data_IF_646487040716
#
_entry.id   IF_646487040716
#
_cell.length_a   1.000
_cell.length_b   1.000
_cell.length_c   1.000
_cell.angle_alpha   90.00
_cell.angle_beta   90.00
_cell.angle_gamma   90.00
#
_symmetry.space_group_name_H-M   'P 1'
#
loop_
_entity.id
_entity.type
_entity.pdbx_description
1 polymer ?
#
# COMPACT_ATOMS: atom_id res chain seq x y z
N UNK A 1 0.14 21.40 -4.95
CA UNK A 1 -1.44 20.77 -4.44
C UNK A 1 -1.09 20.63 -2.74
N UNK A 2 -2.34 20.15 -1.81
CA UNK A 2 -1.73 19.62 -0.72
C UNK A 2 -2.45 18.15 -0.61
N UNK A 3 -1.46 17.41 0.52
CA UNK A 3 -1.83 15.64 0.73
C UNK A 3 -2.69 16.10 1.84
N UNK A 4 -3.36 14.88 2.14
CA UNK A 4 -4.31 14.50 3.35
C UNK A 4 -3.49 13.43 3.63
N UNK A 5 -2.70 13.56 4.87
CA UNK A 5 -2.26 12.19 6.09
C UNK A 5 -3.23 11.65 7.09
N UNK A 6 -3.58 10.85 6.97
CA UNK A 6 -4.33 9.46 7.74
C UNK A 6 -3.26 8.73 8.34
N UNK A 7 -3.56 9.16 9.73
CA UNK A 7 -2.44 8.24 10.41
C UNK A 7 -3.88 7.59 11.55
N UNK A 8 -3.88 6.05 11.24
CA UNK A 8 -4.58 5.46 11.90
C UNK A 8 -3.32 4.44 13.36
N UNK A 9 -3.62 5.16 14.59
CA UNK A 9 -2.36 5.24 15.84
C UNK A 9 -2.59 3.82 16.29
N UNK A 10 -3.66 2.91 16.06
CA UNK A 10 -3.72 1.70 16.92
C UNK A 10 -4.13 0.32 15.70
N UNK A 11 -3.64 -0.34 15.92
CA UNK A 11 -4.24 -1.99 15.41
C UNK A 11 -5.81 -1.85 14.55
N UNK A 12 -5.80 -1.95 13.69
CA UNK A 12 -6.42 -1.69 12.92
C UNK A 12 -7.06 -3.09 11.89
N UNK A 13 -8.37 -3.16 12.22
CA UNK A 13 -9.24 -4.53 11.20
C UNK A 13 -8.79 -4.37 9.30
N UNK A 14 -7.98 -5.21 9.02
CA UNK A 14 -8.43 -5.00 7.31
C UNK A 14 -9.27 -4.49 6.58
N UNK A 15 -10.53 -4.59 6.81
CA UNK A 15 -11.59 -4.59 6.34
C UNK A 15 -12.24 -3.45 6.29
N UNK A 16 -11.60 -2.02 7.58
CA UNK A 16 -12.05 -1.04 8.22
C UNK A 16 -11.21 -0.12 7.40
N UNK A 17 -9.56 -0.63 6.47
CA UNK A 17 -8.57 0.05 6.28
C UNK A 17 -9.22 -0.01 4.61
N UNK A 18 -9.51 -1.37 4.70
CA UNK A 18 -9.94 -1.54 2.78
C UNK A 18 -11.45 -0.51 2.19
N UNK A 19 -12.01 -0.21 3.57
CA UNK A 19 -13.34 0.28 3.01
C UNK A 19 -12.94 2.04 2.93
N UNK A 20 -12.13 2.24 3.97
CA UNK A 20 -11.40 4.15 3.54
C UNK A 20 -10.73 3.79 2.33
N UNK A 21 -10.01 2.96 1.56
CA UNK A 21 -9.25 3.58 0.32
C UNK A 21 -10.30 2.89 -0.52
N UNK A 22 -10.96 2.42 -0.63
CA UNK A 22 -12.13 2.38 -1.70
C UNK A 22 -13.16 3.56 -1.45
N UNK A 23 -13.26 4.34 -0.48
CA UNK A 23 -14.22 5.25 -0.45
C UNK A 23 -13.35 6.55 -1.22
N UNK A 24 -11.85 6.28 -0.95
CA UNK A 24 -11.02 7.58 -1.45
C UNK A 24 -10.87 7.21 -2.51
N UNK A 25 -10.66 6.13 -3.26
CA UNK A 25 -10.15 5.81 -4.37
C UNK A 25 -11.82 6.44 -5.48
N UNK A 26 -12.78 5.71 -5.20
CA UNK A 26 -14.00 6.34 -5.50
C UNK A 26 -14.33 7.58 -6.07
N UNK A 27 -13.94 8.47 -4.90
CA UNK A 27 -14.07 9.74 -4.86
C UNK A 27 -13.43 10.45 -6.04
N UNK A 28 -12.13 10.21 -6.10
CA UNK A 28 -10.93 10.21 -7.06
C UNK A 28 -11.85 9.64 -8.59
N UNK A 29 -12.31 8.51 -8.84
CA UNK A 29 -12.59 7.81 -9.94
C UNK A 29 -13.73 8.99 -10.64
N UNK A 30 -14.88 9.24 -9.54
CA UNK A 30 -16.18 9.96 -9.34
C UNK A 30 -15.66 11.18 -10.04
N UNK A 31 -14.83 11.90 -9.41
CA UNK A 31 -13.98 13.50 -10.18
C UNK A 31 -14.09 13.14 -11.54
N UNK A 32 -12.49 12.34 -11.73
CA UNK A 32 -11.99 12.07 -13.16
C UNK A 32 -13.17 11.59 -13.85
N UNK A 33 -14.70 11.02 -13.75
CA UNK A 33 -15.58 11.06 -14.84
C UNK A 33 -16.13 12.47 -14.87
N UNK A 34 -16.53 13.10 -13.76
CA UNK A 34 -17.27 14.44 -13.96
C UNK A 34 -16.21 15.34 -14.99
N UNK A 35 -14.72 15.59 -15.11
CA UNK A 35 -13.70 16.15 -16.04
C UNK A 35 -13.56 15.34 -16.96
N UNK A 36 -13.79 14.35 -17.47
CA UNK A 36 -13.32 13.61 -18.52
C UNK A 36 -14.25 14.49 -20.14
N UNK A 37 -13.64 14.65 -21.04
CA UNK A 37 -14.00 15.41 -22.08
C UNK A 37 -15.07 14.59 -23.08
N UNK A 38 -16.00 13.50 -22.57
CA UNK A 38 -17.25 13.29 -22.96
C UNK A 38 -18.82 13.25 -22.36
N UNK A 39 -18.45 13.81 -21.00
CA UNK A 39 -19.34 13.64 -19.57
C UNK A 39 -20.30 15.46 -20.08
N UNK A 40 -19.88 15.84 -20.48
CA UNK A 40 -20.65 17.09 -21.15
C UNK A 40 -21.16 16.81 -21.93
N UNK A 41 -22.58 16.55 -22.13
CA UNK A 41 -23.92 16.14 -23.18
C UNK A 41 -23.82 18.10 -23.42
N UNK A 42 -23.65 17.84 -25.07
CA UNK A 42 -24.07 18.91 -25.61
C UNK A 42 -25.56 19.79 -25.72
N UNK A 43 -26.04 19.74 -24.80
CA UNK A 43 -27.31 20.39 -24.43
C UNK A 43 -27.12 21.82 -24.25
N UNK A 44 -26.77 23.11 -25.16
CA UNK A 44 -27.23 23.95 -25.36
C UNK A 44 -28.07 24.89 -24.42
N UNK A 45 -27.30 25.49 -23.04
CA UNK A 45 -28.71 26.11 -22.45
C UNK A 45 -29.60 27.33 -22.59
N UNK A 46 -30.47 26.96 -23.10
CA UNK A 46 -31.30 27.72 -23.14
C UNK A 46 -32.37 28.81 -22.27
N UNK A 47 -31.41 28.93 -21.56
CA UNK A 47 -31.54 30.36 -20.61
C UNK A 47 -30.10 31.44 -20.01
N UNK A 48 -30.18 32.36 -20.52
CA UNK A 48 -28.72 33.02 -19.76
C UNK A 48 -28.70 33.39 -18.58
N UNK A 49 -29.16 32.83 -17.39
CA UNK A 49 -29.33 33.54 -16.13
C UNK A 49 -29.17 31.88 -15.12
N UNK A 50 -28.76 30.76 -16.46
CA UNK A 50 -27.97 29.66 -15.40
C UNK A 50 -26.40 29.74 -15.09
N UNK A 51 -26.09 30.22 -13.92
CA UNK A 51 -24.44 30.48 -13.21
C UNK A 51 -24.02 28.93 -13.86
N UNK A 52 -22.98 28.93 -15.02
CA UNK A 52 -21.86 28.19 -15.13
C UNK A 52 -21.59 26.89 -13.80
N UNK A 53 -22.00 25.85 -13.48
CA UNK A 53 -22.10 25.01 -12.40
C UNK A 53 -20.00 25.20 -12.64
N UNK A 54 -19.35 25.41 -11.93
CA UNK A 54 -18.28 25.46 -11.91
C UNK A 54 -17.56 24.10 -11.67
N UNK A 55 -17.11 23.40 -12.18
CA UNK A 55 -16.58 21.87 -11.58
C UNK A 55 -15.80 21.69 -10.45
N UNK A 56 -16.17 21.09 -9.28
CA UNK A 56 -15.38 20.98 -7.98
C UNK A 56 -13.62 20.77 -8.00
N UNK A 57 -13.39 21.39 -7.38
CA UNK A 57 -12.01 20.98 -7.27
C UNK A 57 -11.72 19.38 -7.15
N UNK A 58 -10.50 18.78 -7.77
CA UNK A 58 -10.20 17.91 -7.34
C UNK A 58 -9.98 17.11 -6.04
N UNK A 59 -10.35 16.17 -5.79
CA UNK A 59 -10.01 15.49 -4.30
C UNK A 59 -8.76 15.83 -3.70
N UNK A 60 -8.25 15.89 -3.06
CA UNK A 60 -6.66 15.89 -2.37
C UNK A 60 -6.32 14.37 -2.27
N UNK A 61 -5.11 14.46 -2.48
CA UNK A 61 -4.17 12.78 -2.63
C UNK A 61 -4.11 12.62 -1.10
N UNK A 62 -4.33 11.15 -0.54
CA UNK A 62 -4.72 10.43 0.38
C UNK A 62 -3.18 9.71 0.54
N UNK A 63 -2.49 9.48 1.78
CA UNK A 63 -1.73 8.57 2.35
C UNK A 63 -2.62 8.04 3.78
N UNK A 64 -3.06 7.06 3.49
CA UNK A 64 -3.50 6.30 4.81
C UNK A 64 -1.60 5.28 5.14
N UNK A 65 -1.44 5.24 6.67
CA UNK A 65 -0.33 4.91 7.42
C UNK A 65 -1.11 4.23 8.42
N UNK A 66 -1.01 3.02 8.53
CA UNK A 66 -1.57 2.15 10.01
C UNK A 66 -0.88 0.94 10.18
N UNK A 67 -0.98 -0.31 10.83
CA UNK A 67 -0.89 -1.28 11.17
C UNK A 67 -1.58 -2.20 11.57
N UNK A 68 -2.33 -3.25 10.41
CA UNK A 68 -3.66 -3.89 10.23
C UNK A 68 -3.39 -4.94 11.68
N UNK A 69 -4.78 -5.32 11.99
CA UNK A 69 -4.70 -7.34 12.56
C UNK A 69 -3.68 -7.38 12.00
N UNK A 70 -3.05 -9.33 12.33
CA UNK A 70 -2.59 -10.09 11.19
C UNK A 70 -3.28 -10.49 10.37
N UNK A 71 -2.98 -10.44 9.20
CA UNK A 71 -3.49 -10.76 8.14
C UNK A 71 -2.49 -11.38 6.77
N UNK A 72 -3.03 -12.08 6.29
CA UNK A 72 -2.43 -12.36 4.76
C UNK A 72 -3.55 -11.89 3.63
N UNK A 73 -2.58 -11.31 2.81
CA UNK A 73 -3.11 -10.49 1.87
C UNK A 73 -2.79 -11.13 0.50
N UNK A 74 -3.59 -11.78 -0.63
CA UNK A 74 -3.26 -12.34 -2.01
C UNK A 74 -3.18 -11.32 -3.50
N UNK A 75 -2.74 -10.97 -3.76
CA UNK A 75 -2.75 -10.38 -4.89
C UNK A 75 -2.83 -11.02 -6.16
N UNK A 76 -2.89 -9.98 -7.56
CA UNK A 76 -3.67 -10.76 -8.33
C UNK A 76 -3.00 -11.44 -8.96
N UNK A 77 -2.03 -12.19 -9.24
CA UNK A 77 -1.05 -13.41 -9.33
C UNK A 77 -1.30 -14.49 -8.81
N UNK A 78 -1.97 -14.50 -7.65
CA UNK A 78 -2.50 -15.67 -7.09
C UNK A 78 -4.29 -15.42 -7.05
N UNK A 79 -4.87 -15.01 -7.61
CA UNK A 79 -6.21 -15.12 -7.84
C UNK A 79 -6.71 -15.51 -8.85
N UNK A 80 -7.79 -16.35 -8.95
CA UNK A 80 -8.47 -17.10 -10.31
C UNK A 80 -8.35 -15.95 -11.39
N UNK A 81 -7.95 -16.51 -12.38
CA UNK A 81 -8.36 -15.67 -13.64
C UNK A 81 -9.40 -15.02 -13.64
N UNK A 82 -10.30 -13.81 -13.71
CA UNK A 82 -11.29 -13.08 -13.44
C UNK A 82 -12.78 -13.36 -14.17
N UNK A 83 -12.77 -14.48 -14.82
CA UNK A 83 -13.03 -15.51 -15.78
C UNK A 83 -14.19 -17.01 -15.43
N UNK A 84 -14.06 -17.12 -14.25
CA UNK A 84 -14.18 -18.97 -14.11
C UNK A 84 -15.33 -18.57 -13.07
N UNK A 85 -16.63 -18.46 -13.06
CA UNK A 85 -17.76 -19.11 -11.81
C UNK A 85 -18.23 -18.29 -10.93
N UNK A 86 -19.66 -18.37 -10.24
CA UNK A 86 -19.81 -17.74 -9.21
C UNK A 86 -19.34 -18.70 -8.37
N UNK A 87 -19.36 -17.89 -7.22
CA UNK A 87 -18.68 -18.62 -5.47
C UNK A 87 -19.90 -19.63 -5.40
N UNK A 88 -19.27 -21.29 -5.28
CA UNK A 88 -20.65 -22.14 -5.00
C UNK A 88 -20.80 -21.84 -3.46
N UNK A 89 -22.05 -21.82 -2.90
CA UNK A 89 -22.39 -21.56 -2.00
C UNK A 89 -22.55 -23.07 -0.91
N UNK A 90 -21.57 -23.80 -1.76
CA UNK A 90 -21.86 -25.39 -1.14
C UNK A 90 -20.69 -25.83 -0.28
N UNK A 91 -19.47 -24.76 0.22
CA UNK A 91 -18.71 -25.26 1.04
C UNK A 91 -17.98 -24.21 1.63
N UNK A 92 -18.40 -24.27 2.95
CA UNK A 92 -17.82 -23.23 3.75
C UNK A 92 -16.20 -23.00 3.86
N UNK A 93 -15.56 -23.99 3.77
CA UNK A 93 -14.33 -23.90 3.52
C UNK A 93 -13.71 -23.05 2.83
N UNK A 94 -12.68 -21.88 3.85
CA UNK A 94 -11.83 -20.74 3.05
C UNK A 94 -11.44 -21.53 2.14
N UNK A 95 -11.38 -20.68 1.00
CA UNK A 95 -10.88 -20.97 -0.26
C UNK A 95 -9.24 -20.93 -0.18
N UNK A 96 -8.42 -20.88 -0.21
CA UNK A 96 -6.66 -20.61 0.13
C UNK A 96 -6.39 -20.69 -1.09
N UNK A 97 -5.37 -19.22 -1.57
CA UNK A 97 -4.19 -19.76 -2.34
C UNK A 97 -3.56 -20.66 -2.11
N UNK A 98 -2.32 -21.76 -2.98
CA UNK A 98 -1.64 -22.65 -2.84
C UNK A 98 -0.58 -22.19 -1.66
N UNK A 99 -0.08 -20.84 -1.44
CA UNK A 99 0.44 -20.67 -0.75
C UNK A 99 0.03 -20.34 0.85
N UNK A 100 -1.22 -20.52 1.24
CA UNK A 100 -1.97 -20.15 2.28
C UNK A 100 -2.38 -21.81 2.84
N UNK A 101 -2.48 -23.06 1.73
CA UNK A 101 -2.85 -23.91 1.95
C UNK A 101 -2.07 -25.09 3.19
N UNK A 102 -0.54 -25.09 3.24
CA UNK A 102 -0.28 -25.09 4.25
C UNK A 102 -0.31 -25.04 5.61
N UNK A 103 -0.80 -23.85 6.11
CA UNK A 103 -0.92 -23.17 7.01
C UNK A 103 -2.22 -22.54 7.19
N UNK A 104 -3.26 -23.50 6.88
CA UNK A 104 -4.99 -23.26 7.28
C UNK A 104 -5.03 -23.33 8.77
N UNK A 105 -4.29 -23.88 9.54
CA UNK A 105 -4.92 -23.98 10.71
C UNK A 105 -4.91 -22.55 11.62
N UNK A 106 -3.95 -21.61 10.91
CA UNK A 106 -3.76 -20.36 11.96
C UNK A 106 -4.63 -18.97 10.79
N UNK A 107 -5.49 -19.73 10.07
CA UNK A 107 -7.40 -19.03 9.94
C UNK A 107 -8.30 -19.34 10.52
N UNK A 108 -8.07 -20.69 11.11
CA UNK A 108 -9.29 -21.57 11.42
C UNK A 108 -9.47 -21.02 13.03
N UNK A 109 -10.28 -20.57 14.47
CA UNK A 109 -9.85 -21.07 15.32
C UNK A 109 -10.14 -22.34 15.51
N UNK A 110 -9.56 -22.57 16.52
CA UNK A 110 -9.40 -23.70 17.14
C UNK A 110 -9.83 -24.12 18.91
N UNK A 111 -10.62 -24.65 19.01
CA UNK A 111 -11.20 -24.48 20.71
C UNK A 111 -11.71 -23.37 20.87
N UNK A 112 -10.88 -22.57 21.88
CA UNK A 112 -10.75 -21.36 22.74
C UNK A 112 -10.03 -20.18 22.04
N UNK A 113 -9.18 -20.66 21.21
CA UNK A 113 -8.18 -19.86 20.95
C UNK A 113 -7.98 -19.27 19.40
N UNK A 114 -8.27 -17.81 19.56
CA UNK A 114 -8.67 -16.93 17.92
C UNK A 114 -7.96 -17.77 17.19
N UNK A 115 -8.45 -17.09 15.47
CA UNK A 115 -7.43 -17.38 14.68
C UNK A 115 -6.15 -16.48 15.12
N UNK A 116 -5.46 -16.72 14.51
CA UNK A 116 -3.69 -15.99 14.83
C UNK A 116 -3.50 -14.97 12.90
N UNK A 117 -4.48 -15.27 12.55
CA UNK A 117 -4.65 -14.08 11.12
C UNK A 117 -5.52 -14.15 10.25
N UNK A 118 -5.82 -13.15 9.89
CA UNK A 118 -7.10 -13.44 8.62
C UNK A 118 -6.63 -13.41 7.50
N UNK A 119 -7.26 -13.58 6.38
CA UNK A 119 -7.45 -14.07 5.06
C UNK A 119 -7.94 -13.22 4.27
N UNK A 120 -7.56 -12.03 2.82
CA UNK A 120 -8.29 -11.44 2.31
C UNK A 120 -7.45 -11.41 1.02
N UNK A 121 -8.37 -11.89 -0.12
CA UNK A 121 -8.37 -11.69 -1.64
C UNK A 121 -8.20 -10.20 -2.03
N UNK A 122 -7.13 -9.67 -3.01
CA UNK A 122 -7.11 -7.97 -2.99
C UNK A 122 -6.49 -7.75 -4.57
N UNK A 123 -6.69 -6.75 -4.71
CA UNK A 123 -6.49 -6.51 -6.82
C UNK A 123 -5.62 -6.06 -6.45
N UNK A 124 -4.43 -5.76 -5.51
CA UNK A 124 -3.27 -4.78 -5.75
C UNK A 124 -1.94 -6.01 -6.61
N UNK A 125 -1.04 -5.66 -7.34
CA UNK A 125 -0.06 -6.59 -7.85
C UNK A 125 0.83 -7.10 -6.77
N UNK A 126 1.31 -8.20 -7.55
CA UNK A 126 2.15 -9.10 -6.64
C UNK A 126 1.43 -10.64 -6.13
N UNK A 127 2.18 -11.47 -5.33
CA UNK A 127 1.23 -12.81 -4.83
C UNK A 127 1.16 -12.62 -3.41
N UNK A 128 1.29 -13.36 -2.69
CA UNK A 128 0.93 -13.86 -1.03
C UNK A 128 1.66 -12.95 -0.71
N UNK A 129 1.38 -11.91 0.49
CA UNK A 129 2.04 -11.41 1.68
C UNK A 129 1.74 -11.39 2.69
N UNK A 130 1.96 -10.50 4.08
CA UNK A 130 1.84 -10.93 5.11
C UNK A 130 1.54 -9.30 5.44
N UNK A 131 0.78 -8.93 6.84
CA UNK A 131 0.60 -7.40 7.34
C UNK A 131 0.03 -7.54 8.53
N UNK A 132 0.61 -7.31 9.86
CA UNK A 132 0.28 -7.09 11.20
C UNK A 132 1.06 -6.28 12.04
N UNK A 133 1.21 -6.45 13.43
CA UNK A 133 1.68 -5.69 14.60
C UNK A 133 3.17 -5.75 13.69
N UNK A 134 3.73 -4.41 14.41
CA UNK A 134 5.20 -4.43 13.98
C UNK A 134 5.50 -3.89 12.90
N UNK A 135 4.54 -3.89 12.07
CA UNK A 135 4.95 -3.32 10.52
C UNK A 135 3.80 -1.94 10.29
N UNK A 136 4.65 -1.13 9.70
CA UNK A 136 3.96 0.18 9.12
C UNK A 136 3.19 -0.15 7.77
N UNK A 137 1.89 0.13 7.27
CA UNK A 137 1.65 -0.11 6.26
C UNK A 137 1.43 1.30 5.32
N UNK A 138 1.74 1.69 4.61
CA UNK A 138 1.41 3.01 3.91
C UNK A 138 0.42 2.84 2.77
N UNK A 139 -1.15 3.01 2.38
CA UNK A 139 -1.55 3.22 1.89
C UNK A 139 -1.26 4.41 0.37
N UNK A 140 -1.15 4.85 -0.47
CA UNK A 140 -1.38 5.96 -1.69
C UNK A 140 -2.39 6.15 -2.68
N UNK A 141 -2.75 7.02 -2.32
CA UNK A 141 -4.70 6.85 -3.05
C UNK A 141 -4.12 8.17 -3.37
N UNK A 142 -3.75 8.49 -4.97
CA UNK A 142 -3.01 9.37 -5.84
C UNK A 142 -3.71 9.30 -7.35
N UNK A 143 -3.79 10.08 -7.86
CA UNK A 143 -4.10 10.22 -9.48
C UNK A 143 -2.59 10.77 -9.75
N UNK A 144 -1.90 9.43 -10.16
CA UNK A 144 -0.71 9.72 -10.95
C UNK A 144 -0.36 10.47 -12.43
N UNK A 145 -1.78 10.80 -12.90
CA UNK A 145 -1.90 11.57 -13.83
C UNK A 145 -1.55 12.98 -13.43
N UNK A 146 -1.84 13.53 -12.76
CA UNK A 146 -2.03 15.13 -11.79
C UNK A 146 -0.47 14.97 -11.39
N UNK A 147 0.06 14.05 -10.78
CA UNK A 147 1.27 13.96 -10.46
C UNK A 147 2.94 13.84 -11.26
N UNK A 148 1.97 13.60 -12.74
CA UNK A 148 3.25 13.02 -13.76
C UNK A 148 3.86 12.07 -14.25
N UNK A 149 3.38 11.33 -12.34
CA UNK A 149 3.90 9.72 -12.83
C UNK A 149 3.45 8.55 -13.85
N UNK A 150 4.10 7.94 -13.93
CA UNK A 150 4.10 6.30 -14.11
C UNK A 150 3.92 5.79 -13.49
N UNK A 151 3.21 3.91 -13.73
CA UNK A 151 2.99 3.43 -13.03
C UNK A 151 4.41 2.89 -12.38
N UNK A 152 5.25 3.01 -13.43
CA UNK A 152 6.69 2.83 -12.66
C UNK A 152 7.53 3.38 -11.83
N UNK A 153 7.67 4.78 -12.65
CA UNK A 153 8.06 5.73 -11.14
C UNK A 153 7.25 6.07 -10.04
N UNK A 154 6.00 5.62 -10.22
CA UNK A 154 5.55 5.29 -8.61
C UNK A 154 5.67 4.40 -7.80
N UNK A 155 6.33 3.31 -8.06
CA UNK A 155 6.71 1.88 -7.41
C UNK A 155 8.02 2.53 -7.25
N UNK A 156 9.03 3.01 -8.22
CA UNK A 156 10.14 3.90 -7.79
C UNK A 156 10.33 4.82 -6.49
N UNK A 157 9.35 5.69 -6.74
CA UNK A 157 9.15 6.67 -5.41
C UNK A 157 8.76 5.88 -4.28
N UNK A 158 7.84 4.98 -4.30
CA UNK A 158 8.03 4.13 -3.23
C UNK A 158 8.81 3.84 -2.47
N UNK A 159 9.86 2.62 -3.33
CA UNK A 159 11.11 2.30 -2.93
C UNK A 159 11.81 3.14 -2.73
N UNK A 160 12.29 4.29 -3.40
CA UNK A 160 13.47 5.34 -2.75
C UNK A 160 12.90 6.32 -1.90
N UNK A 161 11.67 6.28 -0.98
CA UNK A 161 11.28 6.98 -0.51
C UNK A 161 11.49 6.38 1.19
N UNK A 162 11.37 4.76 0.73
CA UNK A 162 11.66 4.01 2.12
C UNK A 162 13.33 3.72 2.05
N UNK A 163 14.42 3.86 1.05
CA UNK A 163 15.38 3.89 0.85
C UNK A 163 15.94 4.85 1.93
N UNK A 164 15.54 6.56 1.64
CA UNK A 164 16.00 7.41 2.26
C UNK A 164 15.43 6.99 3.41
N UNK A 165 14.46 6.83 4.20
CA UNK A 165 14.13 6.18 5.53
C UNK A 165 15.06 5.64 5.96
N UNK A 166 15.49 4.62 5.29
CA UNK A 166 16.78 3.70 6.05
C UNK A 166 18.02 4.33 6.60
N UNK A 167 17.99 5.15 5.35
CA UNK A 167 19.66 5.96 5.10
C UNK A 167 19.74 6.45 6.63
N UNK A 168 18.83 7.31 6.89
CA UNK A 168 18.29 8.26 8.01
C UNK A 168 18.28 7.72 9.24
N UNK A 169 18.69 6.10 10.02
CA UNK A 169 19.15 5.24 10.27
C UNK A 169 20.64 4.44 10.31
N UNK A 170 21.08 4.84 9.16
CA UNK A 170 22.42 4.01 8.75
C UNK A 170 22.33 3.07 8.24
N UNK A 171 20.77 2.60 7.76
CA UNK A 171 20.66 1.52 7.15
C UNK A 171 21.03 1.62 5.28
N UNK A 172 21.60 1.09 4.72
CA UNK A 172 21.57 0.81 3.22
C UNK A 172 21.12 -0.30 2.52
N UNK A 173 19.51 0.64 1.85
CA UNK A 173 18.59 -0.24 1.59
C UNK A 173 18.83 0.20 -0.22
N UNK A 174 18.66 -1.38 -0.98
CA UNK A 174 18.28 -1.53 -2.53
C UNK A 174 17.22 -1.73 -3.42
N UNK A 175 17.02 -1.52 -4.57
CA UNK A 175 16.09 -2.06 -4.82
C UNK A 175 16.83 -3.15 -5.70
N UNK A 176 16.34 -4.21 -6.25
CA UNK A 176 16.33 -5.31 -6.85
C UNK A 176 15.85 -5.53 -8.34
N UNK A 177 15.62 -6.58 -9.31
CA UNK A 177 14.58 -6.99 -10.18
C UNK A 177 13.55 -7.49 -9.28
N UNK A 178 13.06 -7.63 -8.18
CA UNK A 178 11.99 -8.39 -7.33
C UNK A 178 11.55 -6.78 -6.91
N UNK A 179 10.31 -6.50 -6.71
CA UNK A 179 10.08 -5.14 -6.29
C UNK A 179 10.31 -5.34 -4.96
N UNK A 180 10.03 -4.38 -4.30
CA UNK A 180 10.49 -3.72 -2.82
C UNK A 180 12.02 -3.59 -2.55
N UNK A 181 11.72 -3.49 -1.19
CA UNK A 181 13.58 -2.94 -1.01
C UNK A 181 14.28 -3.93 0.19
N UNK A 182 15.66 -4.13 -0.10
CA UNK A 182 15.96 -4.92 0.36
C UNK A 182 17.35 -4.29 1.26
N UNK A 183 17.84 -4.97 2.15
CA UNK A 183 19.25 -4.85 2.96
C UNK A 183 20.19 -6.41 2.84
N UNK A 184 21.58 -5.88 2.68
CA UNK A 184 22.54 -7.01 3.16
C UNK A 184 22.31 -7.49 4.44
N UNK A 185 22.51 -8.95 4.65
CA UNK A 185 22.81 -9.61 5.90
C UNK A 185 23.98 -8.80 6.70
N UNK A 186 23.45 -8.58 8.23
CA UNK A 186 24.22 -8.26 8.84
C UNK A 186 25.34 -9.21 9.31
N UNK A 187 26.75 -9.59 9.23
CA UNK A 187 27.62 -10.57 9.76
C UNK A 187 27.62 -11.35 10.57
N UNK A 188 26.98 -10.88 11.67
CA UNK A 188 26.43 -10.96 13.01
C UNK A 188 25.36 -11.81 13.25
N UNK A 189 24.39 -12.48 12.39
CA UNK A 189 23.15 -12.93 12.45
C UNK A 189 23.21 -14.68 12.60
N UNK A 190 22.97 -14.83 14.22
CA UNK A 190 23.48 -16.35 14.69
C UNK A 190 22.32 -16.95 13.47
N UNK A 191 21.21 -17.17 12.96
CA UNK A 191 20.99 -17.45 12.14
C UNK A 191 22.14 -17.79 10.85
N UNK A 192 22.59 -18.70 10.48
CA UNK A 192 23.53 -19.16 9.47
C UNK A 192 22.76 -19.41 7.80
N UNK A 193 21.82 -18.30 7.53
CA UNK A 193 20.87 -18.13 6.50
C UNK A 193 22.31 -17.11 5.70
N UNK A 194 22.59 -17.17 4.22
CA UNK A 194 23.66 -16.34 4.00
C UNK A 194 23.86 -15.16 3.69
N UNK A 195 24.91 -15.45 2.13
CA UNK A 195 25.21 -13.94 2.23
C UNK A 195 24.03 -12.78 1.34
N UNK A 196 22.66 -13.59 1.16
CA UNK A 196 21.87 -12.78 -0.10
C UNK A 196 21.13 -11.88 0.75
N UNK A 197 20.86 -10.74 0.18
CA UNK A 197 19.64 -9.77 0.07
C UNK A 197 18.17 -10.48 1.39
N UNK A 198 17.77 -9.69 2.12
CA UNK A 198 16.59 -9.65 3.01
C UNK A 198 15.78 -9.06 2.46
N UNK A 199 14.38 -9.03 2.38
CA UNK A 199 13.04 -8.48 2.18
C UNK A 199 12.88 -7.24 3.27
N UNK A 200 13.44 -5.96 3.46
CA UNK A 200 12.79 -5.16 4.59
C UNK A 200 11.54 -4.44 4.27
N UNK A 201 10.95 -4.48 3.32
CA UNK A 201 9.75 -3.52 2.43
C UNK A 201 9.39 -4.19 1.19
N UNK A 202 7.78 -4.46 1.18
CA UNK A 202 7.12 -5.23 0.18
C UNK A 202 6.17 -3.72 -0.21
N UNK A 203 6.20 -4.15 -1.79
CA UNK A 203 5.50 -3.11 -2.29
C UNK A 203 4.45 -3.75 -3.50
N UNK A 204 3.24 -3.24 -3.48
CA UNK A 204 2.23 -3.80 -4.26
C UNK A 204 0.98 -2.64 -4.71
N UNK A 205 0.79 -2.29 -5.36
CA UNK A 205 -0.14 -1.15 -5.90
C UNK A 205 -1.34 -1.80 -6.87
N UNK A 206 -2.44 -1.40 -6.79
CA UNK A 206 -2.94 -0.90 -7.98
C UNK A 206 -3.69 0.07 -8.50
N UNK A 207 -3.60 0.02 -9.78
CA UNK A 207 -4.39 0.80 -10.83
C UNK A 207 -5.95 0.93 -11.45
N UNK A 208 -6.61 2.39 -11.55
CA UNK A 208 -7.82 2.16 -12.48
C UNK A 208 -7.84 3.48 -12.35
N UNK A 209 -7.71 3.68 -14.11
CA UNK A 209 -7.79 4.62 -14.73
C UNK A 209 -6.59 6.05 -14.40
N UNK A 210 -5.12 5.77 -13.92
CA UNK A 210 -4.27 6.28 -13.03
C UNK A 210 -4.83 6.79 -11.98
N UNK A 211 -5.75 6.15 -11.02
CA UNK A 211 -6.01 6.53 -9.70
C UNK A 211 -5.26 5.13 -9.02
N UNK A 212 -4.24 5.33 -7.74
CA UNK A 212 -3.50 4.24 -7.35
C UNK A 212 -4.49 3.75 -5.90
N UNK A 213 -4.05 3.07 -5.27
CA UNK A 213 -3.96 2.10 -4.14
C UNK A 213 -3.39 1.04 -3.73
N UNK A 214 -3.53 1.11 -2.82
CA UNK A 214 -2.48 -0.14 -1.87
C UNK A 214 -1.52 0.48 -1.69
N UNK A 215 0.01 0.27 -1.71
CA UNK A 215 1.54 0.93 -1.44
C UNK A 215 1.96 -0.07 -0.72
N UNK A 216 2.97 0.13 0.26
CA UNK A 216 3.84 -0.48 0.83
C UNK A 216 3.64 -0.79 1.88
N UNK A 217 4.36 -2.24 2.48
CA UNK A 217 4.52 -2.40 4.17
C UNK A 217 5.93 -2.84 4.45
N UNK A 218 6.34 -1.95 5.12
CA UNK A 218 7.45 -1.85 5.97
C UNK A 218 8.05 -2.36 7.34
N UNK A 219 8.24 -3.53 7.44
CA UNK A 219 8.98 -4.17 8.65
C UNK A 219 9.78 -3.32 9.76
N UNK A 220 9.01 -3.10 10.65
CA UNK A 220 9.83 -2.16 11.80
C UNK A 220 10.65 -3.09 12.69
N UNK A 221 9.44 -3.78 13.20
CA UNK A 221 9.67 -4.99 14.70
C UNK A 221 9.89 -6.06 14.08
N UNK A 222 10.57 -7.37 14.48
CA UNK A 222 10.73 -9.03 14.35
C UNK A 222 9.13 -9.44 14.25
N UNK A 223 8.08 -8.82 14.87
CA UNK A 223 7.19 -9.49 14.88
C UNK A 223 6.59 -10.00 13.65
N UNK A 224 6.58 -9.31 12.58
CA UNK A 224 5.53 -10.36 10.90
C UNK A 224 6.70 -11.14 10.69
N UNK A 225 8.28 -11.70 11.42
CA UNK A 225 8.92 -12.49 10.83
C UNK A 225 8.30 -14.39 10.74
N UNK A 226 7.72 -14.38 12.11
CA UNK A 226 7.25 -15.50 12.15
C UNK A 226 5.95 -15.21 11.10
N UNK A 227 5.40 -14.89 10.93
CA UNK A 227 4.18 -14.75 10.06
C UNK A 227 4.69 -15.10 8.35
N UNK A 228 6.26 -14.68 8.06
CA UNK A 228 6.74 -14.73 6.61
C UNK A 228 7.46 -15.73 6.52
N UNK A 229 7.57 -16.16 7.97
CA UNK A 229 8.20 -18.13 7.28
C UNK A 229 7.72 -19.16 7.52
N UNK A 230 6.22 -18.34 7.80
CA UNK A 230 4.96 -19.91 7.53
C UNK A 230 4.59 -19.93 5.98
N UNK A 231 5.11 -18.59 4.85
CA UNK A 231 4.70 -18.51 3.48
C UNK A 231 5.79 -18.32 2.60
N UNK A 232 5.99 -18.44 1.17
CA UNK A 232 7.08 -18.19 0.52
C UNK A 232 6.20 -16.46 -0.37
N UNK A 233 6.56 -15.64 0.51
CA UNK A 233 6.33 -14.11 0.57
C UNK A 233 6.60 -13.87 -0.99
N UNK A 234 5.56 -13.22 -1.44
CA UNK A 234 5.97 -12.72 -3.16
C UNK A 234 6.07 -13.15 -3.60
N UNK A 235 5.66 -15.13 -3.60
CA UNK A 235 6.21 -16.58 -4.20
C UNK A 235 8.07 -16.14 -4.83
N UNK A 236 8.73 -15.62 -4.12
CA UNK A 236 10.24 -15.67 -3.90
C UNK A 236 10.78 -16.61 -2.95
N UNK A 237 10.85 -17.94 -4.17
CA UNK A 237 11.96 -19.03 -3.12
C UNK A 237 13.22 -18.43 -2.73
N UNK A 238 13.29 -19.11 -1.36
CA UNK A 238 14.84 -18.64 -1.09
C UNK A 238 15.05 -17.50 -0.49
N UNK A 239 14.29 -16.14 -0.52
CA UNK A 239 14.42 -14.76 0.18
C UNK A 239 13.81 -14.74 1.30
N UNK A 240 14.59 -14.14 2.41
CA UNK A 240 13.80 -14.22 3.48
C UNK A 240 13.51 -12.36 3.45
N UNK A 241 12.57 -12.45 4.81
CA UNK A 241 12.17 -11.07 5.10
C UNK A 241 13.17 -10.52 6.79
N UNK A 242 13.01 -9.29 6.36
CA UNK A 242 13.82 -8.84 7.89
C UNK A 242 13.30 -7.50 7.83
N UNK A 243 13.59 -7.25 9.39
CA UNK A 243 12.81 -5.33 9.79
C UNK A 243 14.03 -4.48 10.30
N UNK A 244 13.76 -2.97 10.48
CA UNK A 244 13.98 -2.50 11.12
C UNK A 244 15.30 -2.88 12.29
N UNK A 245 14.59 -3.61 13.42
CA UNK A 245 14.73 -3.98 14.54
C UNK A 245 16.05 -5.33 14.18
N UNK A 246 15.76 -6.31 12.86
CA UNK A 246 16.64 -7.27 13.03
C UNK A 246 17.82 -6.83 12.25
N UNK A 247 17.73 -5.52 11.76
CA UNK A 247 18.84 -4.86 11.12
C UNK A 247 19.70 -4.09 12.42
N UNK A 248 19.45 -4.03 13.15
CA UNK A 248 20.05 -3.54 14.57
C UNK A 248 19.78 -2.02 14.72
N UNK A 249 18.59 -1.94 14.35
CA UNK A 249 17.62 -0.44 14.64
C UNK A 249 15.91 -0.89 15.61
N UNK A 250 16.24 -0.96 16.73
CA UNK A 250 15.65 -1.44 17.88
C UNK A 250 15.07 -0.23 18.41
N UNK A 251 13.92 -0.86 18.94
CA UNK A 251 13.19 0.85 19.26
C UNK A 251 12.28 1.32 18.79
N UNK A 252 11.94 1.36 17.50
CA UNK A 252 11.40 2.37 16.70
C UNK A 252 9.82 2.32 16.61
N UNK A 253 9.58 3.42 16.92
CA UNK A 253 7.82 3.37 16.89
C UNK A 253 7.36 3.25 15.50
N UNK A 254 6.30 2.69 15.12
CA UNK A 254 5.51 2.78 13.47
C UNK A 254 4.74 3.78 13.75
N UNK A 255 4.62 4.27 14.45
CA UNK A 255 4.24 5.77 14.38
C UNK A 255 5.17 7.21 13.81
N UNK A 256 6.50 6.86 14.58
CA UNK A 256 7.28 7.60 13.63
C UNK A 256 8.04 7.08 12.52
N UNK A 257 7.81 6.39 12.37
CA UNK A 257 8.53 5.10 10.91
C UNK A 257 7.80 6.01 9.68
N UNK A 258 6.09 5.94 9.81
CA UNK A 258 4.62 6.48 9.28
C UNK A 258 5.13 7.79 9.05
N UNK A 259 5.30 8.97 9.72
CA UNK A 259 5.16 10.68 9.49
C UNK A 259 6.86 10.55 8.80
N UNK A 260 7.58 9.61 9.02
CA UNK A 260 9.05 10.13 8.14
C UNK A 260 8.90 9.44 7.10
N UNK A 261 8.28 8.54 7.13
CA UNK A 261 7.82 7.66 5.23
C UNK A 261 6.89 9.12 4.74
N UNK A 262 6.07 9.34 5.15
CA UNK A 262 5.45 10.78 4.46
C UNK A 262 6.24 11.54 4.06
N UNK A 263 7.20 12.29 4.91
CA UNK A 263 7.84 13.47 4.56
C UNK A 263 9.23 13.06 3.47
N UNK A 264 9.74 11.82 3.53
CA UNK A 264 10.17 11.57 2.31
C UNK A 264 9.83 10.57 0.99
N UNK A 265 8.60 10.18 1.24
CA UNK A 265 7.48 10.49 -0.14
C UNK A 265 7.25 11.69 -0.53
N UNK A 266 7.04 12.82 -0.05
CA UNK A 266 6.63 14.02 -0.39
C UNK A 266 7.59 14.83 -0.86
N UNK A 267 9.14 14.76 -0.27
CA UNK A 267 10.40 15.12 -1.14
C UNK A 267 10.60 14.23 -2.43
N UNK A 268 10.32 12.77 -2.24
CA UNK A 268 10.76 12.07 -3.59
C UNK A 268 10.07 12.62 -4.72
N UNK A 269 8.55 12.46 -4.25
CA UNK A 269 7.50 13.20 -5.47
C UNK A 269 8.00 14.81 -6.07
N UNK A 270 8.63 15.23 -5.03
CA UNK A 270 8.85 16.92 -5.58
C UNK A 270 10.19 16.79 -5.77
N UNK A 271 11.21 16.07 -5.55
CA UNK A 271 12.59 16.20 -6.45
C UNK A 271 13.02 15.00 -7.20
N UNK A 272 12.42 13.92 -7.76
CA UNK A 272 11.97 12.58 -9.14
C UNK A 272 11.24 12.95 -9.86
N UNK A 273 10.85 14.17 -10.14
CA UNK A 273 9.65 14.75 -11.36
C UNK A 273 9.99 14.20 -12.44
N UNK A 274 8.76 13.06 -12.03
CA UNK A 274 8.11 12.10 -13.31
C UNK A 274 8.73 11.68 -14.60
N UNK A 275 9.82 11.02 -14.43
CA UNK A 275 10.95 10.20 -15.44
C UNK A 275 11.12 10.33 -16.77
N UNK A 276 11.78 11.62 -16.24
CA UNK A 276 12.15 12.29 -17.76
C UNK A 276 12.18 14.08 -17.78
N UNK A 277 13.04 14.38 -18.65
CA UNK A 277 13.30 15.90 -18.45
C UNK A 277 12.12 17.20 -18.57
N UNK A 278 11.20 16.15 -19.02
CA UNK A 278 10.32 17.29 -19.35
C UNK A 278 8.69 17.27 -19.10
N UNK A 279 8.75 16.60 -17.81
CA UNK A 279 7.45 16.20 -16.79
C UNK A 279 6.99 17.49 -16.44
N UNK A 280 5.85 17.53 -16.54
CA UNK A 280 4.47 18.81 -16.06
C UNK A 280 3.85 17.97 -14.85
N UNK A 281 4.37 17.55 -13.79
CA UNK A 281 3.37 17.45 -12.57
C UNK A 281 3.03 18.23 -11.55
N UNK A 282 2.32 18.10 -11.20
CA UNK A 282 1.68 18.90 -9.80
C UNK A 282 2.47 18.59 -8.07
N UNK A 283 3.03 20.06 -8.25
CA UNK A 283 3.93 19.32 -7.00
C UNK A 283 2.98 18.87 -5.62
N UNK A 284 3.95 18.52 -4.40
CA UNK A 284 2.51 18.75 -3.62
C UNK A 284 3.69 19.70 -2.08
N UNK A 285 2.52 20.88 -2.32
CA UNK A 285 3.35 21.70 -1.11
C UNK A 285 3.17 21.98 0.23
N UNK A 286 2.10 21.63 0.97
CA UNK A 286 1.81 20.73 1.73
C UNK A 286 1.01 19.63 2.58
N UNK A 287 1.30 19.19 3.53
CA UNK A 287 1.09 17.41 4.35
C UNK A 287 -0.05 18.07 5.24
N UNK A 288 -1.31 17.59 5.40
CA UNK A 288 -2.02 18.12 6.59
C UNK A 288 -2.41 16.82 7.07
N UNK A 289 -2.66 17.15 8.23
CA UNK A 289 -3.58 15.48 8.59
C UNK A 289 -5.00 15.72 8.98
N UNK A 290 -5.54 14.46 8.65
CA UNK A 290 -6.99 13.82 8.55
C UNK A 290 -7.58 13.08 9.54
N UNK A 291 -8.79 13.36 9.72
CA UNK A 291 -9.79 11.86 10.94
C UNK A 291 -9.80 11.41 10.16
N UNK A 292 -10.30 10.26 9.39
CA UNK A 292 -11.27 9.78 9.36
C UNK A 292 -13.17 9.72 8.57
N UNK A 293 -13.16 10.37 10.19
CA UNK A 293 -15.24 11.19 9.91
C UNK A 293 -14.43 12.33 8.88
N UNK A 294 -13.01 12.93 8.79
CA UNK A 294 -13.05 14.16 7.73
C UNK A 294 -13.55 13.83 6.48
N UNK A 295 -12.99 12.44 6.58
CA UNK A 295 -12.80 11.77 4.79
C UNK A 295 -14.39 10.97 4.51
N UNK A 296 -14.84 10.81 5.31
CA UNK A 296 -16.11 9.95 4.66
C UNK A 296 -17.69 11.00 4.61
N UNK A 297 -17.55 11.68 5.62
CA UNK A 297 -18.69 12.65 5.87
C UNK A 297 -19.11 13.69 4.44
N UNK A 298 -18.12 13.46 3.42
CA UNK A 298 -18.45 13.85 2.39
C UNK A 298 -19.04 12.56 1.29
N UNK A 299 -19.75 11.35 1.80
CA UNK A 299 -20.27 10.25 0.88
C UNK A 299 -22.23 10.10 0.98
#
# INVERSE_FOLDING_TARGET
>A
MRLAHLHLPHTTPFSRVSHIQQALTTRLLAHKKLTSPGSISSQEPSNPSATLAKTPPPPDPTIITFTPNPVYTTGRRDLPPSNTSPPSTLNPILSLPPALEPIRSIFTPHGNQPAKAEYHPTLRGGQTTYHGPGQMVAYTILDLKRLGLTPRCHIRVLENSVIDLLKSHGVEGFTTEDPGVWVKPIAESESGSGSEPRKITAVGVHLRRNISSFGIGLNVTDEPMWFFKQIVPCGLEGKEATSLQGVGVPGLEVGNVAAAFVEKFVSRVNADFACGENAHGERIDEVYRVREEDLLNDV
#
